data_IF_275886135727
#
_entry.id   IF_275886135727
#
_cell.length_a   1.000
_cell.length_b   1.000
_cell.length_c   1.000
_cell.angle_alpha   90.00
_cell.angle_beta   90.00
_cell.angle_gamma   90.00
#
_symmetry.space_group_name_H-M   'P 1'
#
loop_
_entity.id
_entity.type
_entity.pdbx_description
1 polymer ?
#
# COMPACT_ATOMS: atom_id res chain seq x y z
N UNK A 1 -89.27 -26.01 25.09
CA UNK A 1 -88.65 -27.17 25.02
C UNK A 1 -88.42 -27.30 23.84
N UNK A 2 -87.27 -27.55 22.54
CA UNK A 2 -86.57 -28.62 22.66
C UNK A 2 -85.27 -28.30 22.50
N UNK A 3 -84.43 -29.39 23.03
CA UNK A 3 -82.76 -29.93 22.28
C UNK A 3 -81.54 -28.94 22.16
N UNK A 4 -80.66 -29.29 22.83
CA UNK A 4 -79.57 -29.42 22.70
C UNK A 4 -78.51 -30.07 21.31
N UNK A 5 -77.90 -29.27 20.39
CA UNK A 5 -76.52 -29.74 20.13
C UNK A 5 -75.23 -29.15 20.49
N UNK A 6 -74.55 -29.35 21.26
CA UNK A 6 -73.29 -28.77 22.09
C UNK A 6 -72.33 -29.87 20.79
N UNK A 7 -71.60 -28.70 20.09
CA UNK A 7 -70.65 -29.24 18.80
C UNK A 7 -69.55 -28.61 19.47
N UNK A 8 -68.50 -29.97 19.57
CA UNK A 8 -66.89 -29.78 19.91
C UNK A 8 -66.12 -28.79 19.51
N UNK A 9 -65.38 -27.82 20.46
CA UNK A 9 -64.49 -27.19 19.95
C UNK A 9 -63.78 -27.90 19.90
N UNK A 10 -63.14 -28.77 18.15
CA UNK A 10 -61.42 -29.23 18.06
C UNK A 10 -60.98 -27.76 18.43
N UNK A 11 -60.00 -27.93 19.24
CA UNK A 11 -58.40 -26.87 19.63
C UNK A 11 -57.46 -27.46 18.58
N UNK A 12 -57.10 -26.60 17.45
CA UNK A 12 -56.31 -26.89 16.38
C UNK A 12 -55.19 -26.28 17.36
N UNK A 13 -54.18 -27.05 17.78
CA UNK A 13 -53.13 -27.03 18.24
C UNK A 13 -52.04 -26.40 17.06
N UNK A 14 -52.00 -25.17 16.50
CA UNK A 14 -50.77 -24.72 16.09
C UNK A 14 -49.51 -25.19 16.83
N UNK A 15 -48.65 -25.91 16.63
CA UNK A 15 -47.34 -25.81 16.61
C UNK A 15 -46.29 -24.93 15.88
N UNK A 16 -46.00 -23.84 16.95
CA UNK A 16 -45.39 -22.83 16.11
C UNK A 16 -44.27 -23.51 16.06
N UNK A 17 -43.93 -23.80 14.43
CA UNK A 17 -42.42 -23.92 13.99
C UNK A 17 -41.87 -22.38 13.83
N UNK A 18 -40.69 -22.26 15.13
CA UNK A 18 -39.54 -21.55 15.01
C UNK A 18 -38.96 -21.48 13.49
N UNK A 19 -39.61 -20.25 13.04
CA UNK A 19 -38.75 -19.86 11.45
C UNK A 19 -37.74 -20.10 11.71
N UNK A 20 -36.67 -21.02 11.42
CA UNK A 20 -35.33 -21.35 11.08
C UNK A 20 -34.80 -19.97 10.42
N UNK A 21 -33.78 -19.33 11.56
CA UNK A 21 -33.61 -17.45 11.28
C UNK A 21 -32.61 -17.65 9.86
N UNK A 22 -32.54 -16.84 9.14
CA UNK A 22 -31.67 -16.25 7.71
C UNK A 22 -30.30 -17.05 7.69
N UNK A 23 -29.60 -17.89 7.32
CA UNK A 23 -28.21 -18.29 7.58
C UNK A 23 -27.37 -17.28 6.16
N UNK A 24 -28.14 -16.63 5.20
CA UNK A 24 -27.50 -15.53 4.64
C UNK A 24 -27.84 -14.28 5.24
N UNK A 25 -28.40 -13.89 6.26
CA UNK A 25 -28.46 -12.86 7.29
C UNK A 25 -27.39 -13.04 8.21
N UNK A 26 -27.68 -14.07 8.66
CA UNK A 26 -26.26 -14.27 9.64
C UNK A 26 -25.04 -14.25 9.51
N UNK A 27 -24.78 -14.98 8.15
CA UNK A 27 -23.48 -14.79 7.66
C UNK A 27 -22.73 -13.75 7.27
N UNK A 28 -23.98 -12.78 6.77
CA UNK A 28 -23.49 -11.38 6.06
C UNK A 28 -23.06 -10.31 7.54
N UNK A 29 -23.76 -10.77 8.63
CA UNK A 29 -23.15 -10.32 10.04
C UNK A 29 -22.33 -9.96 10.44
N UNK A 30 -21.89 -11.39 10.81
CA UNK A 30 -20.81 -12.30 11.45
C UNK A 30 -19.90 -13.00 10.56
N UNK A 31 -19.48 -13.14 9.60
CA UNK A 31 -18.57 -13.96 8.99
C UNK A 31 -17.83 -13.31 7.57
N UNK A 32 -18.75 -12.82 6.64
CA UNK A 32 -18.46 -11.93 5.47
C UNK A 32 -17.63 -10.65 5.57
N UNK A 33 -17.03 -10.28 6.79
CA UNK A 33 -16.11 -9.45 6.83
C UNK A 33 -14.52 -9.92 7.04
N UNK A 34 -14.78 -11.30 6.88
CA UNK A 34 -13.56 -12.25 7.18
C UNK A 34 -13.04 -13.03 5.81
N UNK A 35 -14.29 -13.70 5.59
CA UNK A 35 -14.79 -14.94 4.58
C UNK A 35 -15.40 -14.50 3.21
N UNK A 36 -14.68 -14.36 2.47
CA UNK A 36 -15.45 -14.47 1.26
C UNK A 36 -15.23 -15.90 0.33
N UNK A 37 -16.81 -16.25 -0.63
CA UNK A 37 -16.99 -17.12 -1.36
C UNK A 37 -15.61 -17.58 -1.91
N UNK A 38 -14.82 -17.48 -2.41
CA UNK A 38 -14.11 -17.42 -3.68
C UNK A 38 -12.46 -17.54 -3.39
N UNK A 39 -12.13 -16.84 -2.39
CA UNK A 39 -10.84 -16.34 -1.82
C UNK A 39 -10.42 -16.07 -0.26
N UNK A 40 -9.28 -16.54 0.32
CA UNK A 40 -9.18 -16.67 1.66
C UNK A 40 -8.73 -14.36 1.33
N UNK A 41 -8.81 -14.05 2.55
CA UNK A 41 -9.09 -12.77 2.88
C UNK A 41 -7.89 -12.57 4.24
N UNK A 42 -9.05 -12.39 5.15
CA UNK A 42 -8.40 -12.82 6.78
C UNK A 42 -8.57 -14.19 7.14
N UNK A 43 -9.76 -15.08 6.99
CA UNK A 43 -9.59 -16.50 6.76
C UNK A 43 -10.13 -17.20 5.63
N UNK A 44 -10.09 -18.62 5.68
CA UNK A 44 -10.34 -19.06 4.13
C UNK A 44 -11.48 -19.01 3.57
N UNK A 45 -11.44 -19.01 2.39
CA UNK A 45 -12.58 -18.97 1.36
C UNK A 45 -13.66 -19.98 1.91
N UNK A 46 -15.29 -19.74 1.71
CA UNK A 46 -16.57 -20.83 1.24
C UNK A 46 -16.19 -21.96 1.02
N UNK A 47 -15.10 -22.18 0.26
CA UNK A 47 -14.79 -23.22 -0.73
C UNK A 47 -13.71 -24.06 -0.13
N UNK A 48 -12.93 -23.62 0.85
CA UNK A 48 -12.28 -24.37 1.69
C UNK A 48 -13.02 -24.65 2.55
N UNK A 49 -13.68 -23.74 3.34
CA UNK A 49 -14.58 -24.21 4.97
C UNK A 49 -15.47 -25.15 4.07
N UNK A 50 -16.40 -25.08 2.89
CA UNK A 50 -17.20 -26.75 2.52
C UNK A 50 -16.56 -27.90 2.55
N UNK A 51 -14.75 -27.62 1.79
CA UNK A 51 -14.44 -29.12 1.90
C UNK A 51 -13.96 -29.90 2.88
N UNK A 52 -13.85 -28.97 3.92
CA UNK A 52 -13.46 -29.27 5.11
C UNK A 52 -14.80 -29.79 6.15
N UNK A 53 -15.87 -28.96 6.09
CA UNK A 53 -17.31 -29.25 7.32
C UNK A 53 -18.66 -29.55 6.35
N UNK A 54 -18.40 -30.13 5.05
CA UNK A 54 -19.86 -30.09 4.26
C UNK A 54 -19.74 -31.56 4.89
N UNK A 55 -18.88 -32.29 4.91
CA UNK A 55 -19.70 -33.89 6.24
C UNK A 55 -19.30 -33.44 7.27
N UNK A 56 -19.09 -32.62 7.89
CA UNK A 56 -18.39 -33.05 9.41
C UNK A 56 -19.60 -31.32 10.18
N UNK A 57 -20.53 -31.56 10.28
CA UNK A 57 -21.66 -30.52 11.15
C UNK A 57 -21.08 -30.20 12.53
N UNK A 58 -21.14 -31.02 12.97
CA UNK A 58 -20.48 -31.07 14.49
C UNK A 58 -19.18 -30.29 14.94
N UNK A 59 -17.85 -30.86 14.02
CA UNK A 59 -16.80 -30.32 14.14
C UNK A 59 -16.72 -28.78 13.52
N UNK A 60 -17.50 -27.98 12.68
CA UNK A 60 -17.76 -26.54 12.29
C UNK A 60 -18.43 -26.21 13.63
N UNK A 61 -19.45 -26.63 13.81
CA UNK A 61 -19.86 -25.50 15.34
C UNK A 61 -18.55 -25.74 16.66
N UNK A 62 -18.08 -26.46 16.79
CA UNK A 62 -17.69 -27.36 17.77
C UNK A 62 -15.97 -25.94 17.31
N UNK A 63 -15.61 -25.75 16.23
CA UNK A 63 -14.59 -24.91 15.68
C UNK A 63 -14.76 -23.63 15.62
N UNK A 64 -16.11 -23.50 15.50
CA UNK A 64 -16.80 -21.65 15.30
C UNK A 64 -17.04 -21.53 16.59
N UNK A 65 -17.34 -22.45 17.68
CA UNK A 65 -16.99 -21.58 19.15
C UNK A 65 -16.22 -21.53 19.96
N UNK A 66 -14.86 -22.77 19.46
CA UNK A 66 -13.74 -22.33 20.27
C UNK A 66 -12.57 -22.70 18.74
N UNK A 67 -12.09 -21.55 18.40
CA UNK A 67 -11.28 -21.64 17.23
C UNK A 67 -9.80 -21.45 17.97
N UNK A 68 -8.99 -22.83 17.13
CA UNK A 68 -7.06 -22.22 17.47
C UNK A 68 -6.81 -21.63 16.17
N UNK A 69 -5.31 -21.53 16.71
CA UNK A 69 -4.54 -20.87 15.76
C UNK A 69 -3.86 -21.94 14.94
N UNK A 70 -4.28 -22.29 13.74
CA UNK A 70 -4.56 -23.36 12.64
C UNK A 70 -3.06 -23.25 11.81
N UNK A 71 -2.90 -22.13 11.19
CA UNK A 71 -2.16 -21.74 10.12
C UNK A 71 -0.71 -20.75 10.77
N UNK A 72 0.33 -20.61 9.96
CA UNK A 72 1.55 -19.81 10.19
C UNK A 72 1.10 -18.37 9.36
N UNK A 73 1.42 -17.36 10.04
CA UNK A 73 1.08 -16.10 9.18
C UNK A 73 -0.75 -16.03 8.96
N UNK A 74 -1.40 -16.45 9.80
CA UNK A 74 -3.12 -16.03 9.52
C UNK A 74 -3.47 -15.78 10.73
N UNK A 75 -4.02 -14.76 11.34
CA UNK A 75 -4.88 -14.58 12.74
C UNK A 75 -5.89 -15.58 13.34
N UNK A 76 -5.38 -15.61 14.42
CA UNK A 76 -6.67 -16.71 14.71
C UNK A 76 -8.28 -16.07 14.76
N UNK A 77 -8.92 -17.04 14.46
CA UNK A 77 -10.69 -16.25 13.89
C UNK A 77 -10.68 -16.34 15.72
N UNK A 78 -11.60 -15.66 16.01
CA UNK A 78 -12.58 -14.90 17.44
C UNK A 78 -13.53 -15.95 17.05
N UNK A 79 -14.08 -16.29 18.28
CA UNK A 79 -15.17 -17.19 18.97
C UNK A 79 -16.53 -16.42 18.89
N UNK A 80 -17.21 -17.56 17.85
CA UNK A 80 -18.27 -17.29 17.59
C UNK A 80 -19.58 -17.82 18.22
N UNK A 81 -19.22 -18.63 19.94
CA UNK A 81 -20.14 -18.88 20.99
C UNK A 81 -21.38 -17.87 21.16
N UNK A 82 -21.57 -16.10 20.75
CA UNK A 82 -22.74 -16.14 20.56
C UNK A 82 -23.77 -16.49 19.63
N UNK A 83 -23.40 -17.12 19.09
CA UNK A 83 -24.82 -17.73 17.88
C UNK A 83 -25.09 -18.74 18.45
N UNK A 84 -24.85 -19.57 18.96
CA UNK A 84 -25.10 -21.31 19.50
C UNK A 84 -25.34 -22.31 17.82
N UNK A 85 -25.24 -23.40 18.13
CA UNK A 85 -25.44 -24.13 17.22
C UNK A 85 -26.16 -24.10 16.20
N UNK A 86 -27.72 -23.98 16.70
CA UNK A 86 -28.93 -23.58 15.46
C UNK A 86 -28.48 -22.65 14.44
N UNK A 87 -27.64 -21.56 14.99
CA UNK A 87 -27.55 -20.55 13.91
C UNK A 87 -26.53 -20.65 13.21
N UNK A 88 -25.12 -21.12 13.77
CA UNK A 88 -23.71 -21.88 13.20
C UNK A 88 -24.66 -23.00 11.93
N UNK A 89 -25.02 -24.19 12.48
CA UNK A 89 -25.66 -24.84 11.56
C UNK A 89 -26.53 -24.21 10.15
N UNK A 90 -27.22 -23.15 10.25
CA UNK A 90 -28.08 -22.26 9.32
C UNK A 90 -26.79 -21.66 8.41
N UNK A 91 -26.22 -20.70 9.40
CA UNK A 91 -24.59 -20.16 8.66
C UNK A 91 -23.92 -21.45 7.49
N UNK A 92 -23.51 -22.34 8.18
CA UNK A 92 -22.95 -23.37 7.45
C UNK A 92 -23.44 -23.98 6.06
N UNK A 93 -24.91 -23.82 6.32
CA UNK A 93 -25.74 -24.25 4.89
C UNK A 93 -25.67 -23.80 3.78
N UNK A 94 -25.80 -22.10 4.62
CA UNK A 94 -25.20 -20.94 3.46
C UNK A 94 -24.17 -20.76 3.13
N UNK A 95 -23.25 -20.98 3.74
CA UNK A 95 -21.50 -21.24 3.42
C UNK A 95 -21.35 -22.18 2.06
N UNK A 96 -22.01 -23.73 2.32
CA UNK A 96 -22.34 -24.57 1.80
C UNK A 96 -22.91 -24.19 0.29
N UNK A 97 -23.98 -23.94 0.13
CA UNK A 97 -24.73 -23.44 -0.84
C UNK A 97 -23.68 -22.07 -1.66
N UNK A 98 -23.31 -20.84 -1.36
CA UNK A 98 -22.83 -19.91 -2.07
C UNK A 98 -21.43 -20.51 -2.40
N UNK A 99 -20.82 -21.48 -1.70
CA UNK A 99 -19.46 -21.72 -2.62
C UNK A 99 -19.87 -22.79 -3.84
N UNK A 100 -21.02 -23.11 -4.16
CA UNK A 100 -21.38 -24.15 -5.04
C UNK A 100 -20.77 -23.91 -6.42
N UNK A 101 -20.08 -24.58 -7.20
CA UNK A 101 -19.61 -23.82 -8.26
C UNK A 101 -18.81 -23.12 -8.61
N UNK A 102 -17.79 -22.28 -7.49
CA UNK A 102 -17.19 -21.48 -7.44
C UNK A 102 -15.87 -21.75 -7.70
N UNK A 103 -15.03 -21.13 -8.21
CA UNK A 103 -13.30 -21.73 -8.42
C UNK A 103 -12.19 -20.49 -7.56
N UNK A 104 -11.46 -21.06 -6.21
CA UNK A 104 -11.04 -20.90 -5.87
C UNK A 104 -9.80 -19.62 -6.58
N UNK A 105 -9.88 -17.90 -6.18
CA UNK A 105 -8.88 -17.25 -6.50
C UNK A 105 -7.63 -17.32 -5.91
N UNK A 106 -6.46 -17.47 -6.44
CA UNK A 106 -5.18 -17.22 -6.01
C UNK A 106 -4.77 -16.13 -5.02
N UNK A 107 -4.49 -16.49 -4.01
CA UNK A 107 -3.86 -15.36 -3.23
C UNK A 107 -3.45 -14.19 -4.00
N UNK A 108 -3.67 -12.94 -3.81
CA UNK A 108 -3.05 -11.38 -4.62
C UNK A 108 -1.59 -11.91 -3.97
N UNK A 109 -0.69 -11.89 -4.62
CA UNK A 109 0.76 -12.17 -4.38
C UNK A 109 1.60 -10.17 -4.77
N UNK A 110 1.04 -9.74 -5.96
CA UNK A 110 1.65 -8.69 -6.14
C UNK A 110 0.60 -8.07 -6.36
N UNK A 111 1.27 -6.14 -6.62
CA UNK A 111 0.22 -5.60 -6.08
C UNK A 111 -0.69 -5.40 -7.76
N UNK A 112 -2.05 -5.52 -7.84
CA UNK A 112 -2.98 -5.39 -9.06
C UNK A 112 -2.86 -4.01 -9.54
N UNK A 113 -2.14 -2.87 -8.97
CA UNK A 113 -1.85 -1.80 -9.49
C UNK A 113 -0.42 -1.47 -10.04
N UNK A 114 0.51 -2.54 -9.81
CA UNK A 114 1.73 -2.56 -9.82
C UNK A 114 2.00 -3.12 -11.50
N UNK A 115 2.36 -1.75 -12.23
CA UNK A 115 2.20 -2.41 -14.23
C UNK A 115 3.49 -0.91 -14.50
N UNK A 116 3.65 -0.80 -15.08
CA UNK A 116 4.43 0.01 -16.00
C UNK A 116 3.68 1.71 -16.16
N UNK A 117 4.81 2.49 -15.80
CA UNK A 117 3.71 4.06 -15.51
C UNK A 117 3.87 4.08 -16.93
N UNK A 118 2.65 5.05 -17.27
CA UNK A 118 2.24 5.45 -18.40
C UNK A 118 2.52 7.18 -18.70
N UNK A 119 2.58 7.47 -17.34
CA UNK A 119 2.72 9.07 -17.54
C UNK A 119 3.67 9.10 -15.59
N UNK A 120 3.85 10.61 -15.98
CA UNK A 120 4.57 10.58 -14.22
C UNK A 120 3.52 9.78 -13.40
N UNK A 121 4.06 9.47 -12.56
CA UNK A 121 3.46 9.06 -11.60
C UNK A 121 3.97 9.15 -9.82
N UNK A 122 3.17 9.77 -8.71
CA UNK A 122 4.05 10.25 -7.51
C UNK A 122 2.98 9.02 -6.64
N UNK A 123 4.43 8.26 -5.89
CA UNK A 123 3.61 7.50 -4.46
C UNK A 123 4.33 7.43 -3.25
N UNK A 124 3.93 8.10 -2.56
CA UNK A 124 4.66 7.89 -1.31
C UNK A 124 4.58 7.19 -0.75
N UNK A 125 5.60 6.44 -0.20
CA UNK A 125 5.77 5.06 -0.03
C UNK A 125 7.12 5.02 1.06
N UNK A 126 7.30 4.02 2.23
CA UNK A 126 8.24 2.83 2.73
C UNK A 126 8.74 2.67 1.30
N UNK A 127 10.25 2.73 1.42
CA UNK A 127 10.93 2.42 0.02
C UNK A 127 12.78 1.76 1.02
N UNK A 128 12.97 0.67 0.04
CA UNK A 128 14.50 0.43 0.37
C UNK A 128 15.46 1.30 0.41
N UNK A 129 16.47 1.39 1.61
CA UNK A 129 17.60 1.81 1.06
C UNK A 129 17.14 3.31 1.73
N UNK A 130 16.35 4.03 1.73
CA UNK A 130 15.61 5.66 2.04
C UNK A 130 15.17 5.98 3.62
N UNK A 131 14.94 6.74 3.60
CA UNK A 131 14.08 8.00 4.90
C UNK A 131 12.83 7.59 5.03
N UNK A 132 11.73 7.35 5.80
CA UNK A 132 10.77 7.01 5.68
C UNK A 132 9.58 8.09 5.16
N UNK A 133 10.59 9.05 4.43
CA UNK A 133 9.74 10.39 4.29
C UNK A 133 10.41 10.42 2.64
N UNK A 134 9.61 8.87 1.70
CA UNK A 134 10.24 8.88 0.56
C UNK A 134 9.41 8.83 -0.21
N UNK A 135 9.45 9.90 -1.40
CA UNK A 135 8.78 9.81 -2.52
C UNK A 135 9.23 9.47 -3.66
N UNK A 136 8.51 8.59 -4.27
CA UNK A 136 8.65 7.57 -5.60
C UNK A 136 8.26 8.65 -6.49
N UNK A 137 8.60 8.98 -7.84
CA UNK A 137 8.36 9.58 -9.42
C UNK A 137 8.63 8.34 -10.01
N UNK A 138 8.07 7.79 -10.97
CA UNK A 138 8.06 7.57 -12.51
C UNK A 138 8.09 8.99 -13.29
N UNK A 139 9.00 8.89 -14.12
CA UNK A 139 9.65 10.18 -14.89
C UNK A 139 9.06 9.27 -16.16
N UNK A 140 8.64 9.96 -17.14
CA UNK A 140 8.18 9.79 -18.65
C UNK A 140 9.57 8.79 -19.33
N UNK A 141 8.74 7.67 -19.72
CA UNK A 141 10.14 6.65 -20.34
C UNK A 141 10.04 5.21 -19.12
N UNK A 142 11.17 5.25 -19.00
CA UNK A 142 11.41 3.52 -17.76
C UNK A 142 12.56 3.80 -16.79
N UNK A 143 12.48 5.29 -16.44
CA UNK A 143 13.22 5.49 -15.29
C UNK A 143 12.27 6.22 -14.05
N UNK A 144 12.55 6.19 -12.94
CA UNK A 144 12.02 6.42 -11.61
C UNK A 144 13.07 6.79 -10.97
N UNK A 145 12.76 7.99 -10.02
CA UNK A 145 13.20 8.12 -9.11
C UNK A 145 12.69 7.97 -7.58
N UNK A 146 13.75 8.11 -6.38
CA UNK A 146 13.44 8.60 -5.05
C UNK A 146 13.84 9.84 -4.67
N UNK A 147 12.72 10.88 -4.22
CA UNK A 147 13.29 12.00 -3.46
C UNK A 147 12.80 11.76 -2.19
N UNK A 148 13.90 11.43 -0.92
CA UNK A 148 13.67 11.86 0.41
C UNK A 148 13.08 13.24 0.68
N UNK A 149 12.03 13.17 1.28
CA UNK A 149 11.62 14.90 1.62
C UNK A 149 12.14 14.54 3.42
N UNK A 150 13.26 13.78 3.98
CA UNK A 150 13.83 13.87 5.58
C UNK A 150 14.81 14.52 5.45
N UNK A 151 15.68 13.97 4.30
CA UNK A 151 17.07 14.65 3.67
C UNK A 151 16.91 16.05 2.18
N UNK A 152 15.97 15.64 2.25
CA UNK A 152 15.26 16.37 0.80
C UNK A 152 16.42 17.01 0.18
N UNK A 153 16.61 15.24 -1.01
CA UNK A 153 17.52 15.39 -1.73
C UNK A 153 17.14 13.95 -2.50
N UNK A 154 17.82 13.48 -3.78
CA UNK A 154 17.17 12.55 -4.48
C UNK A 154 18.03 11.32 -4.05
N UNK A 155 17.39 10.36 -3.99
CA UNK A 155 18.27 9.26 -2.95
C UNK A 155 19.02 8.16 -4.13
N UNK A 156 17.57 7.91 -4.69
CA UNK A 156 17.50 6.50 -5.49
C UNK A 156 17.29 6.89 -6.96
N UNK A 157 17.69 5.70 -7.78
CA UNK A 157 17.15 6.18 -9.47
C UNK A 157 17.42 3.78 -9.82
N UNK A 158 16.18 4.42 -10.37
CA UNK A 158 16.07 2.86 -11.04
C UNK A 158 15.40 2.82 -12.68
N UNK A 159 15.93 1.89 -12.79
CA UNK A 159 15.34 1.86 -14.48
C UNK A 159 14.31 0.12 -14.52
N UNK A 160 13.05 0.38 -15.35
CA UNK A 160 12.55 -0.32 -15.50
C UNK A 160 10.82 0.22 -15.08
N UNK A 161 9.97 -1.05 -14.22
CA UNK A 161 8.32 -0.55 -13.63
C UNK A 161 8.37 0.28 -12.55
N UNK A 162 7.84 0.90 -11.97
CA UNK A 162 7.53 1.69 -10.72
C UNK A 162 7.92 1.11 -9.48
N UNK A 163 6.62 0.62 -9.05
CA UNK A 163 6.99 -0.01 -8.01
C UNK A 163 5.60 -0.97 -7.46
N UNK A 164 6.21 -2.17 -6.90
CA UNK A 164 4.98 -3.22 -6.22
C UNK A 164 4.61 -2.60 -4.93
N UNK A 165 3.82 -2.13 -4.02
CA UNK A 165 3.75 -1.75 -2.85
C UNK A 165 2.76 -2.93 -2.22
N UNK A 166 2.56 -4.19 -2.89
CA UNK A 166 1.37 -5.29 -1.98
C UNK A 166 2.31 -5.44 -0.62
N UNK A 167 3.57 -5.92 -1.13
CA UNK A 167 4.48 -5.91 0.76
C UNK A 167 4.07 -4.60 1.55
N UNK A 168 3.86 -3.77 1.32
CA UNK A 168 3.53 -2.60 2.41
C UNK A 168 2.33 -2.51 2.48
N UNK A 169 1.14 -3.04 1.36
CA UNK A 169 -0.37 -2.93 2.14
C UNK A 169 -0.75 -4.08 2.66
N UNK A 170 -0.07 -5.30 2.47
CA UNK A 170 -0.70 -6.31 3.21
C UNK A 170 0.02 -6.79 4.63
N UNK A 171 0.78 -5.70 5.21
CA UNK A 171 1.29 -5.62 6.43
C UNK A 171 1.07 -4.62 7.05
N UNK A 172 0.03 -3.33 6.73
CA UNK A 172 -0.33 -1.98 7.23
C UNK A 172 0.91 -1.48 7.32
N UNK A 173 1.62 -0.83 6.44
CA UNK A 173 2.81 -0.07 6.74
C UNK A 173 4.11 -0.55 7.42
N UNK A 174 4.15 -1.61 7.63
CA UNK A 174 5.31 -2.47 8.05
C UNK A 174 6.47 -3.01 7.60
N UNK A 175 6.41 -3.14 6.12
CA UNK A 175 7.00 -3.19 5.05
C UNK A 175 7.80 -2.35 4.27
N UNK A 176 8.43 -2.67 3.15
CA UNK A 176 8.56 -1.29 2.14
C UNK A 176 8.26 -2.09 0.83
N UNK A 177 7.39 -1.36 0.23
CA UNK A 177 7.28 -1.40 -1.48
C UNK A 177 8.72 -2.04 -1.94
N UNK A 178 8.27 -2.75 -3.09
CA UNK A 178 9.50 -3.12 -3.91
C UNK A 178 9.74 -1.96 -4.99
N UNK A 179 10.79 -1.91 -5.57
CA UNK A 179 11.38 -0.99 -6.74
C UNK A 179 11.38 -2.11 -8.09
N UNK A 180 10.66 -1.85 -9.22
CA UNK A 180 10.48 -3.16 -9.75
C UNK A 180 11.39 -2.94 -11.32
N UNK A 181 13.03 -2.87 -10.79
CA UNK A 181 13.46 -2.92 -12.16
C UNK A 181 15.13 -2.97 -11.44
N UNK A 182 16.10 -2.37 -12.38
CA UNK A 182 17.50 -2.41 -11.83
C UNK A 182 17.75 -1.10 -11.22
N UNK A 183 18.46 -0.56 -10.07
CA UNK A 183 18.99 0.09 -9.16
C UNK A 183 20.14 0.85 -9.96
N UNK A 184 20.30 2.02 -10.81
CA UNK A 184 21.26 2.39 -11.40
C UNK A 184 22.05 3.45 -10.36
N UNK A 185 21.47 4.19 -9.24
CA UNK A 185 22.30 4.94 -8.77
C UNK A 185 21.29 5.24 -7.32
N UNK A 186 22.27 5.51 -6.35
CA UNK A 186 21.66 5.55 -4.96
C UNK A 186 22.94 6.51 -4.39
N UNK A 187 22.34 7.26 -3.27
CA UNK A 187 23.12 7.68 -2.62
C UNK A 187 22.88 7.12 -0.91
N UNK A 188 24.07 7.35 0.12
CA UNK A 188 23.53 7.04 1.81
C UNK A 188 23.15 7.67 2.26
N UNK A 189 22.25 7.17 3.50
CA UNK A 189 21.53 8.52 4.21
C UNK A 189 22.72 9.70 4.68
N UNK A 190 22.17 10.87 5.37
CA UNK A 190 23.00 12.07 5.28
C UNK A 190 22.11 12.35 6.93
N UNK A 191 22.67 11.60 7.49
CA UNK A 191 21.28 12.33 8.52
C UNK A 191 21.95 13.83 9.03
N UNK A 192 23.57 14.69 9.09
CA UNK A 192 23.90 15.30 8.84
C UNK A 192 22.43 16.98 8.45
N UNK A 193 21.63 16.09 7.06
CA UNK A 193 21.10 17.33 6.61
C UNK A 193 19.75 17.68 7.28
N UNK A 194 19.41 16.62 8.44
CA UNK A 194 18.03 16.55 8.81
C UNK A 194 17.90 17.85 9.59
N UNK A 195 18.86 18.07 10.11
CA UNK A 195 18.29 19.55 10.72
C UNK A 195 19.11 20.84 10.20
N UNK A 196 19.19 20.66 8.94
CA UNK A 196 19.42 21.73 8.34
C UNK A 196 18.56 21.78 6.82
N UNK A 197 17.90 21.11 6.96
CA UNK A 197 16.96 20.84 5.99
C UNK A 197 14.74 21.30 6.31
N UNK A 198 13.97 21.67 5.86
CA UNK A 198 12.70 21.77 6.16
C UNK A 198 11.84 21.23 4.55
N UNK A 199 11.55 20.05 4.46
CA UNK A 199 10.19 20.27 4.05
C UNK A 199 9.74 20.58 3.71
N UNK A 200 8.78 21.69 2.50
CA UNK A 200 7.34 22.80 2.25
C UNK A 200 6.86 21.91 1.50
N UNK A 201 6.47 20.72 0.90
CA UNK A 201 5.91 20.38 -0.35
C UNK A 201 6.61 19.90 -1.79
N UNK A 202 4.97 19.64 -2.50
CA UNK A 202 5.45 19.78 -4.16
C UNK A 202 4.58 20.17 -4.52
N UNK A 203 4.84 20.84 -5.41
CA UNK A 203 3.51 21.09 -6.85
C UNK A 203 4.03 20.33 -7.90
N UNK A 204 2.53 19.62 -8.49
CA UNK A 204 2.59 19.00 -9.78
C UNK A 204 1.73 19.62 -11.03
N UNK A 205 2.91 19.66 -11.83
CA UNK A 205 2.30 20.24 -13.32
C UNK A 205 1.35 19.60 -14.01
N UNK A 206 0.46 19.86 -15.29
CA UNK A 206 -0.01 19.13 -15.64
C UNK A 206 0.12 17.71 -16.30
N UNK A 207 1.07 17.65 -16.68
CA UNK A 207 2.23 16.45 -16.92
C UNK A 207 2.04 15.16 -15.83
N UNK A 208 1.89 15.73 -14.40
CA UNK A 208 2.25 15.19 -12.98
C UNK A 208 3.45 14.95 -12.77
N UNK A 209 3.95 15.94 -13.60
CA UNK A 209 5.94 15.91 -13.02
C UNK A 209 5.75 16.66 -11.35
N UNK A 210 6.25 16.28 -10.08
CA UNK A 210 6.50 17.19 -9.18
C UNK A 210 7.72 18.49 -9.06
N UNK A 211 7.85 19.54 -8.90
CA UNK A 211 9.29 20.39 -8.23
C UNK A 211 8.63 20.61 -6.70
N UNK A 212 10.10 19.83 -6.21
CA UNK A 212 9.83 19.88 -5.17
C UNK A 212 10.11 21.08 -4.16
N UNK A 213 9.67 21.46 -2.91
CA UNK A 213 9.86 22.85 -2.49
C UNK A 213 10.31 22.15 -0.91
N UNK A 214 11.63 23.25 -0.47
CA UNK A 214 12.48 23.04 0.19
C UNK A 214 13.05 23.80 1.20
N UNK A 215 13.27 24.34 2.32
CA UNK A 215 14.46 25.01 2.47
C UNK A 215 15.28 24.21 2.69
N UNK A 216 16.86 25.01 2.72
CA UNK A 216 18.27 24.24 3.04
C UNK A 216 19.42 25.05 3.37
N UNK A 217 19.65 25.23 4.82
CA UNK A 217 20.76 26.00 5.36
C UNK A 217 20.23 27.65 4.74
N UNK A 218 18.91 27.51 5.67
CA UNK A 218 18.53 29.00 5.60
C UNK A 218 18.02 29.74 3.74
N UNK A 219 18.05 29.07 2.79
CA UNK A 219 17.66 28.91 1.35
C UNK A 219 16.71 28.42 1.15
N UNK A 220 15.55 28.53 0.01
CA UNK A 220 14.59 28.56 -0.65
C UNK A 220 14.79 27.83 -1.99
N UNK A 221 14.51 26.61 -2.03
CA UNK A 221 14.86 25.66 -3.15
C UNK A 221 13.14 25.04 -3.56
N UNK A 222 13.39 25.50 -5.19
CA UNK A 222 12.49 24.27 -5.88
C UNK A 222 13.50 23.61 -6.81
N UNK A 223 13.42 21.89 -6.69
CA UNK A 223 13.87 20.90 -7.51
C UNK A 223 12.78 20.50 -8.72
N UNK A 224 13.27 20.49 -9.44
CA UNK A 224 12.37 19.40 -10.38
C UNK A 224 13.85 18.57 -11.16
N UNK A 225 12.93 17.19 -11.42
CA UNK A 225 14.13 16.48 -11.52
C UNK A 225 13.23 14.94 -12.96
N UNK A 226 14.27 15.50 -13.87
CA UNK A 226 13.61 15.26 -15.30
C UNK A 226 14.56 13.91 -15.95
N UNK A 227 14.68 13.05 -17.13
CA UNK A 227 14.77 12.61 -17.60
C UNK A 227 15.84 13.48 -18.69
N UNK A 228 17.19 13.07 -19.08
CA UNK A 228 17.75 13.73 -19.67
C UNK A 228 19.10 12.54 -20.10
N UNK A 229 18.74 12.78 -21.76
CA UNK A 229 19.53 11.30 -22.51
C UNK A 229 19.65 10.16 -21.91
N UNK A 230 20.30 9.80 -21.11
CA UNK A 230 20.62 8.69 -20.65
C UNK A 230 20.76 8.68 -19.19
N UNK A 231 20.81 9.72 -18.65
CA UNK A 231 20.89 10.45 -17.17
C UNK A 231 20.03 10.84 -16.93
N UNK A 232 19.91 11.99 -15.97
CA UNK A 232 19.00 13.03 -15.44
C UNK A 232 19.46 14.13 -15.24
N UNK A 233 18.75 15.24 -15.59
CA UNK A 233 18.65 16.25 -15.09
C UNK A 233 17.83 16.76 -13.73
N UNK A 234 18.40 17.36 -12.68
CA UNK A 234 18.29 18.06 -11.81
C UNK A 234 18.08 19.73 -11.85
N UNK A 235 16.90 20.43 -11.84
CA UNK A 235 16.75 21.28 -12.54
C UNK A 235 16.30 22.33 -11.13
N UNK A 236 17.00 23.53 -10.21
CA UNK A 236 17.09 24.01 -9.20
C UNK A 236 16.79 25.47 -9.61
N UNK A 237 15.83 26.13 -8.71
CA UNK A 237 15.37 27.67 -8.94
C UNK A 237 15.38 27.77 -7.37
N UNK A 238 16.59 28.27 -6.64
CA UNK A 238 17.35 28.69 -5.45
C UNK A 238 16.65 30.35 -5.11
N UNK A 239 16.08 30.99 -4.06
CA UNK A 239 15.83 32.56 -3.13
C UNK A 239 16.89 32.71 -2.06
N UNK A 240 17.85 32.77 -2.22
CA UNK A 240 18.59 33.05 -0.93
C UNK A 240 19.70 34.63 -1.14
N UNK A 241 19.85 35.42 0.14
CA UNK A 241 20.80 36.28 -0.05
C UNK A 241 22.24 35.87 0.30
N UNK A 242 22.67 34.68 0.58
CA UNK A 242 23.81 34.29 0.52
C UNK A 242 24.18 33.38 -0.27
N UNK A 243 25.64 32.93 -0.54
CA UNK A 243 26.09 31.88 -1.41
C UNK A 243 25.05 30.74 -0.62
N UNK A 244 25.69 29.38 -1.83
CA UNK A 244 25.02 28.18 -1.74
C UNK A 244 25.69 27.57 -1.75
N UNK A 245 26.52 26.45 -1.07
CA UNK A 245 27.00 25.33 -1.28
C UNK A 245 26.42 24.00 -1.15
N UNK A 246 26.72 22.94 -1.96
CA UNK A 246 26.19 21.58 -2.04
C UNK A 246 27.47 20.49 -2.53
N UNK A 247 27.11 19.50 -1.63
CA UNK A 247 28.32 18.75 -2.04
C UNK A 247 27.94 17.65 -3.16
N UNK A 248 28.93 17.47 -4.49
CA UNK A 248 28.56 16.78 -5.43
C UNK A 248 28.87 15.46 -5.12
N UNK A 249 28.40 14.43 -5.58
CA UNK A 249 28.83 13.13 -5.56
C UNK A 249 29.61 13.19 -7.30
N UNK A 250 29.99 11.69 -7.18
CA UNK A 250 30.97 11.41 -8.56
C UNK A 250 29.91 11.15 -9.75
N UNK A 251 29.06 10.81 -9.51
CA UNK A 251 28.15 10.66 -11.08
C UNK A 251 27.34 12.35 -11.61
N UNK A 252 27.53 13.12 -10.62
CA UNK A 252 27.00 14.64 -10.09
C UNK A 252 27.88 15.97 -10.89
N UNK A 253 27.53 16.74 -12.44
CA UNK A 253 27.87 17.46 -12.66
C UNK A 253 27.17 18.68 -12.77
N UNK A 254 27.87 20.30 -12.81
CA UNK A 254 27.03 21.18 -12.67
C UNK A 254 27.67 22.25 -14.10
N UNK A 255 27.24 22.68 -15.15
CA UNK A 255 27.49 23.52 -15.88
C UNK A 255 28.15 24.54 -15.40
N UNK A 256 27.12 25.37 -14.54
CA UNK A 256 27.34 26.63 -13.68
C UNK A 256 28.01 26.68 -12.49
N UNK A 257 28.77 27.82 -12.43
CA UNK A 257 29.02 28.18 -10.61
C UNK A 257 30.39 27.93 -10.32
N UNK A 258 31.11 27.75 -9.56
CA UNK A 258 32.90 26.96 -8.88
C UNK A 258 32.76 25.93 -8.55
N UNK A 259 33.66 25.04 -9.20
CA UNK A 259 33.69 23.56 -9.23
C UNK A 259 35.23 23.88 -7.85
N UNK A 260 34.72 23.99 -6.32
CA UNK A 260 35.56 24.37 -6.12
C UNK A 260 35.95 22.79 -5.41
N UNK A 261 38.07 22.57 -5.45
CA UNK A 261 38.74 21.60 -5.09
C UNK A 261 38.17 20.03 -5.33
N UNK A 262 38.95 20.11 -6.00
CA UNK A 262 39.17 18.56 -6.60
C UNK A 262 38.79 17.50 -5.51
N UNK A 263 39.14 17.87 -4.86
CA UNK A 263 39.41 17.08 -3.43
C UNK A 263 38.11 16.78 -2.18
N UNK A 264 37.19 17.56 -2.51
CA UNK A 264 36.41 17.53 -1.95
C UNK A 264 34.83 17.89 -2.74
N UNK A 265 34.93 17.91 -3.86
CA UNK A 265 33.79 18.10 -4.72
C UNK A 265 32.37 19.22 -4.56
N UNK A 266 32.78 20.05 -4.05
CA UNK A 266 32.00 21.12 -3.40
C UNK A 266 31.52 21.70 -4.46
N UNK A 267 30.20 22.14 -4.98
CA UNK A 267 29.75 23.64 -5.89
C UNK A 267 29.17 24.62 -5.20
N UNK A 268 30.03 25.38 -5.19
CA UNK A 268 29.35 27.27 -4.77
C UNK A 268 29.22 27.85 -6.25
N UNK A 269 27.92 28.29 -5.45
CA UNK A 269 27.27 29.52 -5.94
C UNK A 269 27.05 30.59 -5.55
N UNK A 270 26.90 32.16 -6.22
CA UNK A 270 26.87 32.85 -6.02
C UNK A 270 25.50 33.25 -5.74
N UNK A 271 24.32 34.22 -4.63
CA UNK A 271 23.29 34.14 -5.62
C UNK A 271 22.37 34.51 -6.90
N UNK A 272 23.06 35.11 -7.59
CA UNK A 272 23.12 35.23 -8.80
C UNK A 272 23.28 34.09 -9.53
N UNK A 273 23.84 33.18 -9.23
CA UNK A 273 24.02 31.46 -10.37
C UNK A 273 23.25 30.35 -9.38
N UNK A 274 22.82 31.03 -8.38
CA UNK A 274 21.81 30.02 -7.30
C UNK A 274 20.11 30.47 -7.87
N UNK A 275 19.33 31.52 -8.49
CA UNK A 275 18.66 31.53 -8.92
C UNK A 275 17.87 30.64 -10.02
N UNK A 276 18.59 30.14 -10.65
CA UNK A 276 18.16 28.68 -11.64
C UNK A 276 20.06 28.31 -12.19
N UNK A 277 19.75 26.81 -11.94
CA UNK A 277 20.85 26.16 -12.14
C UNK A 277 20.44 24.77 -12.87
N UNK A 278 21.17 23.72 -13.44
CA UNK A 278 21.03 22.28 -13.24
C UNK A 278 22.20 21.40 -12.98
N UNK A 279 22.05 20.40 -12.48
CA UNK A 279 22.58 19.49 -12.12
C UNK A 279 22.64 18.08 -12.91
N UNK A 280 23.70 17.65 -13.60
CA UNK A 280 23.44 16.31 -14.89
C UNK A 280 23.95 14.81 -13.67
N UNK A 281 23.30 14.29 -13.83
CA UNK A 281 23.29 12.82 -12.71
C UNK A 281 23.66 11.94 -14.26
N UNK A 282 25.23 11.58 -14.32
CA UNK A 282 25.67 10.41 -15.31
C UNK A 282 25.21 8.76 -14.69
N UNK A 283 24.33 8.58 -16.01
CA UNK A 283 23.31 6.95 -14.98
C UNK A 283 24.63 6.13 -15.51
N UNK A 284 25.09 4.54 -15.24
CA UNK A 284 25.17 3.58 -15.64
C UNK A 284 24.93 3.21 -16.70
#
# INVERSE_FOLDING_TARGET
MPRWFITPLLALSAAFAAAAEDGKLLYEQNCAACHLPDQMVVGPSLIEISKLYAKRPKEFVEWSIKPQKKRNNVIEMPSMAHLGEEKLLAIREHMLTASVGLKEKPAITKDPLARPARRPEIQRMFLPNVGPAAIAVALPGDLNVCFDAGDCRLRTVWRGDFLDCWAYYKSNGKATAALLGKTLWSLPADESLQKRVKFRGYTVDATGLPTFEYERDGAQFRETIVADGAGLARRFEVTTPKPVVLPLDEATTCATGSVVKAATRQLTLTPAEAKSFTLSVRLP
#
